data_IF_491445566189
#
_entry.id   IF_491445566189
#
_cell.length_a   1.000
_cell.length_b   1.000
_cell.length_c   1.000
_cell.angle_alpha   90.00
_cell.angle_beta   90.00
_cell.angle_gamma   90.00
#
_symmetry.space_group_name_H-M   'P 1'
#
loop_
_entity.id
_entity.type
_entity.pdbx_description
1 polymer ?
#
# COMPACT_ATOMS: atom_id res chain seq x y z
N UNK A 1 0.39 -31.94 -0.42
CA UNK A 1 1.19 -30.93 -0.27
C UNK A 1 1.56 -30.56 -1.95
N UNK A 2 0.91 -29.71 -2.33
CA UNK A 2 1.07 -29.16 -3.62
C UNK A 2 2.26 -27.86 -4.00
N UNK A 3 3.84 -28.69 -4.64
CA UNK A 3 4.61 -27.45 -4.97
C UNK A 3 3.69 -26.43 -5.65
N UNK A 4 4.24 -25.53 -5.08
CA UNK A 4 4.09 -23.88 -6.22
C UNK A 4 4.80 -24.13 -6.69
N UNK A 5 4.95 -24.37 -7.88
CA UNK A 5 5.64 -23.84 -8.95
C UNK A 5 6.06 -22.61 -9.23
N UNK A 6 7.30 -21.95 -9.04
CA UNK A 6 7.64 -20.67 -8.94
C UNK A 6 7.62 -20.51 -10.27
N UNK A 7 6.24 -19.63 -11.45
CA UNK A 7 6.31 -19.76 -12.86
C UNK A 7 6.75 -17.97 -12.63
N UNK A 8 8.13 -17.78 -13.06
CA UNK A 8 8.51 -16.39 -13.49
C UNK A 8 8.76 -16.44 -14.75
N UNK A 9 7.88 -17.16 -15.65
CA UNK A 9 7.50 -17.19 -17.26
C UNK A 9 6.67 -16.35 -17.37
N UNK A 10 6.22 -16.17 -18.72
CA UNK A 10 5.15 -15.40 -19.54
C UNK A 10 3.95 -15.32 -18.82
N UNK A 11 3.63 -16.05 -17.81
CA UNK A 11 2.05 -16.32 -17.42
C UNK A 11 2.38 -15.95 -15.96
N UNK A 12 3.16 -15.34 -14.75
CA UNK A 12 3.17 -14.93 -14.11
C UNK A 12 2.50 -14.05 -13.53
N UNK A 13 1.44 -14.03 -12.28
CA UNK A 13 1.00 -13.18 -11.97
C UNK A 13 1.43 -11.66 -11.31
N UNK A 14 0.74 -10.76 -11.69
CA UNK A 14 1.97 -9.39 -11.64
C UNK A 14 0.98 -8.48 -10.77
N UNK A 15 1.92 -8.27 -9.54
CA UNK A 15 0.98 -7.37 -8.21
C UNK A 15 2.09 -6.16 -9.24
N UNK A 16 1.62 -5.22 -8.56
CA UNK A 16 1.83 -3.31 -8.93
C UNK A 16 1.63 -2.88 -7.16
N UNK A 17 3.19 -2.50 -6.54
CA UNK A 17 2.98 -1.76 -5.16
C UNK A 17 3.65 -0.26 -5.45
N UNK A 18 2.55 0.77 -5.45
CA UNK A 18 3.01 2.22 -4.99
C UNK A 18 3.89 2.29 -3.78
N UNK A 19 4.85 3.43 -4.02
CA UNK A 19 5.74 3.64 -3.26
C UNK A 19 6.96 2.22 -2.88
N UNK A 20 7.14 1.44 -3.70
CA UNK A 20 7.38 -0.14 -3.40
C UNK A 20 9.00 0.40 -3.53
N UNK A 21 9.71 1.49 -3.02
CA UNK A 21 11.47 1.48 -3.15
C UNK A 21 11.70 1.25 -1.50
N UNK A 22 11.15 1.74 -0.62
CA UNK A 22 11.28 2.26 1.03
C UNK A 22 10.49 1.04 1.85
N UNK A 23 10.55 0.85 3.09
CA UNK A 23 9.73 0.76 4.51
C UNK A 23 9.01 -0.63 4.33
N UNK A 24 7.90 -0.33 4.21
CA UNK A 24 6.81 -1.09 4.19
C UNK A 24 6.70 -1.85 2.57
N UNK A 25 6.47 -0.72 1.53
CA UNK A 25 6.38 -1.11 0.17
C UNK A 25 7.17 -1.97 -0.25
N UNK A 26 8.72 -1.67 0.18
CA UNK A 26 9.51 -3.01 0.17
C UNK A 26 9.74 -3.97 0.30
N UNK A 27 9.19 -4.31 1.64
CA UNK A 27 8.80 -5.52 2.17
C UNK A 27 7.77 -6.02 1.51
N UNK A 28 6.78 -5.70 1.30
CA UNK A 28 5.42 -6.13 0.22
C UNK A 28 6.25 -6.56 -1.09
N UNK A 29 6.82 -5.73 -1.66
CA UNK A 29 7.44 -6.62 -3.31
C UNK A 29 8.53 -7.55 -2.80
N UNK A 30 9.09 -7.75 -1.87
CA UNK A 30 10.17 -8.89 -1.54
C UNK A 30 9.02 -10.03 -1.23
N UNK A 31 7.95 -9.82 -0.61
CA UNK A 31 7.15 -10.85 0.04
C UNK A 31 6.29 -11.69 -1.19
N UNK A 32 5.65 -10.45 -1.79
CA UNK A 32 4.69 -10.72 -3.28
C UNK A 32 5.71 -11.99 -4.35
N UNK A 33 6.77 -11.30 -4.54
CA UNK A 33 7.97 -11.66 -5.38
C UNK A 33 8.47 -13.43 -4.86
N UNK A 34 8.38 -13.52 -3.72
CA UNK A 34 8.46 -15.16 -2.93
C UNK A 34 7.40 -15.67 -3.23
N UNK A 35 6.21 -15.41 -3.60
CA UNK A 35 4.85 -15.47 -3.92
C UNK A 35 4.82 -16.26 -5.26
N UNK A 36 6.03 -16.11 -6.08
CA UNK A 36 6.05 -16.35 -7.55
C UNK A 36 5.22 -15.27 -8.35
N UNK A 37 5.14 -14.29 -7.98
CA UNK A 37 4.77 -12.88 -8.58
C UNK A 37 5.76 -12.18 -9.24
N UNK A 38 5.53 -11.51 -10.41
CA UNK A 38 6.27 -10.54 -10.90
C UNK A 38 5.70 -8.82 -10.42
N UNK A 39 6.67 -8.85 -9.85
CA UNK A 39 6.77 -7.15 -9.17
C UNK A 39 6.68 -5.65 -9.89
N UNK A 40 6.09 -4.54 -10.18
CA UNK A 40 5.52 -3.74 -10.48
C UNK A 40 5.90 -2.56 -9.58
N UNK A 41 7.24 -1.93 -9.09
CA UNK A 41 7.73 -1.07 -7.88
C UNK A 41 7.55 0.22 -8.45
N UNK A 42 6.20 0.87 -8.15
CA UNK A 42 6.46 2.41 -8.47
C UNK A 42 6.69 3.16 -7.43
N UNK A 43 7.48 4.44 -8.03
CA UNK A 43 8.24 5.37 -7.15
C UNK A 43 7.45 6.61 -7.79
N UNK A 44 7.91 7.96 -7.29
CA UNK A 44 7.97 9.00 -8.02
C UNK A 44 9.38 9.67 -7.45
N UNK A 45 9.84 9.74 -6.23
CA UNK A 45 11.28 10.38 -6.31
C UNK A 45 12.70 9.37 -6.10
N UNK A 46 12.61 8.45 -5.71
CA UNK A 46 13.41 7.16 -5.09
C UNK A 46 13.84 6.47 -6.01
N UNK A 47 14.18 7.01 -7.47
CA UNK A 47 14.78 5.44 -8.50
C UNK A 47 15.46 5.15 -8.40
N UNK A 48 17.09 5.09 -7.42
CA UNK A 48 18.13 4.47 -6.81
C UNK A 48 17.89 3.10 -6.01
N UNK A 49 17.08 4.06 -5.03
CA UNK A 49 15.96 2.83 -4.27
C UNK A 49 14.96 1.63 -4.48
N UNK A 50 14.24 1.80 -5.45
CA UNK A 50 12.98 1.17 -6.94
C UNK A 50 13.84 0.55 -7.36
N UNK A 51 14.88 1.08 -8.18
CA UNK A 51 15.65 -0.28 -8.76
C UNK A 51 16.59 -1.38 -7.93
N UNK A 52 17.44 -0.60 -6.92
CA UNK A 52 17.75 -1.86 -6.08
C UNK A 52 17.31 -2.69 -5.57
N UNK A 53 15.47 -2.45 -5.13
CA UNK A 53 14.83 -3.45 -4.86
C UNK A 53 14.07 -3.99 -6.33
N UNK A 54 14.39 -3.45 -7.07
CA UNK A 54 13.72 -4.81 -8.71
C UNK A 54 14.51 -5.52 -9.14
N UNK A 55 16.10 -5.24 -9.07
CA UNK A 55 16.93 -5.95 -9.70
C UNK A 55 17.24 -7.07 -8.54
N UNK A 56 16.96 -6.88 -7.20
CA UNK A 56 17.06 -8.03 -6.17
C UNK A 56 15.64 -8.72 -6.90
N UNK A 57 14.46 -8.76 -7.66
CA UNK A 57 13.24 -9.48 -7.50
C UNK A 57 13.52 -9.94 -9.31
N UNK A 58 12.82 -11.29 -9.01
CA UNK A 58 13.16 -12.14 -10.61
C UNK A 58 11.75 -11.56 -11.58
N UNK A 59 12.28 -11.08 -12.42
CA UNK A 59 11.28 -10.06 -13.53
C UNK A 59 10.90 -8.99 -13.04
N UNK A 60 11.15 -8.74 -11.91
CA UNK A 60 10.42 -7.14 -11.92
C UNK A 60 10.70 -5.88 -12.65
N UNK A 61 9.94 -5.25 -12.68
CA UNK A 61 9.98 -3.98 -13.10
C UNK A 61 10.01 -2.29 -12.26
N UNK A 62 10.46 -1.06 -12.61
CA UNK A 62 10.15 0.07 -12.17
C UNK A 62 9.09 0.72 -13.25
N UNK A 63 8.30 1.53 -12.10
CA UNK A 63 7.50 2.54 -13.10
C UNK A 63 7.66 3.63 -12.00
N UNK A 64 7.89 4.91 -12.65
CA UNK A 64 7.88 6.41 -12.26
C UNK A 64 6.95 7.20 -12.39
N UNK A 65 6.17 7.74 -11.27
CA UNK A 65 4.53 8.27 -11.10
C UNK A 65 4.39 9.48 -9.69
N UNK A 66 4.21 10.25 -9.85
CA UNK A 66 3.37 10.95 -9.06
C UNK A 66 1.86 10.91 -8.91
N UNK A 67 1.82 10.14 -7.85
CA UNK A 67 0.56 9.94 -7.83
C UNK A 67 -0.89 11.01 -7.61
N UNK A 68 -0.34 12.22 -7.06
CA UNK A 68 -0.42 13.66 -7.31
C UNK A 68 -1.10 14.32 -8.03
N UNK A 69 -0.28 13.67 -9.60
CA UNK A 69 -0.58 14.19 -10.78
C UNK A 69 -1.41 13.29 -11.16
N UNK A 70 -2.76 13.62 -11.85
CA UNK A 70 -3.82 12.54 -12.72
C UNK A 70 -3.14 12.65 -13.81
N UNK A 71 -2.36 13.02 -14.93
CA UNK A 71 -1.58 12.96 -15.88
C UNK A 71 -0.60 11.86 -15.72
N UNK A 72 0.19 11.23 -14.72
CA UNK A 72 1.00 10.69 -14.37
C UNK A 72 0.55 9.16 -13.91
N UNK A 73 -0.83 9.37 -13.69
CA UNK A 73 -1.28 8.34 -12.67
C UNK A 73 -1.97 7.67 -14.51
N UNK A 74 -2.39 8.46 -15.25
CA UNK A 74 -2.45 7.49 -17.03
C UNK A 74 -1.33 6.85 -17.58
N UNK A 75 -0.35 7.77 -17.63
CA UNK A 75 0.69 7.10 -18.43
C UNK A 75 1.26 5.95 -17.69
N UNK A 76 1.02 6.58 -16.17
CA UNK A 76 1.86 4.69 -15.73
C UNK A 76 0.55 3.34 -15.80
N UNK A 77 -0.66 3.98 -15.84
CA UNK A 77 -1.07 2.15 -16.25
C UNK A 77 -1.09 1.90 -17.62
N UNK A 78 -0.61 3.47 -18.71
CA UNK A 78 -0.49 2.73 -20.37
C UNK A 78 1.10 2.06 -19.69
N UNK A 79 1.98 2.40 -18.92
CA UNK A 79 2.97 2.15 -19.16
C UNK A 79 2.99 0.31 -18.55
N UNK A 80 2.35 0.06 -17.20
CA UNK A 80 1.59 -1.13 -16.47
C UNK A 80 1.33 -2.06 -18.00
N UNK A 81 0.27 -1.57 -18.57
CA UNK A 81 -0.35 -2.29 -20.56
C UNK A 81 1.01 -2.93 -21.20
N UNK A 82 1.82 -2.07 -21.22
CA UNK A 82 2.97 -1.87 -22.74
C UNK A 82 4.04 -2.91 -21.79
N UNK A 83 4.22 -2.97 -20.77
CA UNK A 83 5.54 -4.01 -20.05
C UNK A 83 4.84 -5.11 -19.23
N UNK A 84 3.66 -5.26 -18.83
CA UNK A 84 3.29 -6.33 -18.26
C UNK A 84 2.07 -6.66 -18.81
N UNK A 85 1.12 -5.94 -19.43
CA UNK A 85 -0.36 -6.42 -20.23
C UNK A 85 -1.08 -7.28 -18.91
N UNK A 86 -0.80 -7.31 -17.79
CA UNK A 86 -1.94 -7.73 -16.92
C UNK A 86 -1.41 -6.98 -15.32
N UNK A 87 -2.43 -7.28 -14.34
CA UNK A 87 -2.38 -6.96 -12.87
C UNK A 87 -3.47 -7.26 -12.19
N UNK A 88 -2.80 -8.43 -11.56
CA UNK A 88 -3.49 -8.92 -10.61
C UNK A 88 -3.40 -9.01 -9.04
N UNK A 89 -2.78 -7.84 -8.91
CA UNK A 89 -2.26 -7.45 -7.30
C UNK A 89 -2.30 -5.81 -7.27
N UNK A 90 -3.20 -4.77 -7.27
CA UNK A 90 -2.72 -3.76 -6.85
C UNK A 90 -2.60 -3.06 -5.28
N UNK A 91 -1.39 -2.95 -4.82
CA UNK A 91 -1.23 -2.79 -3.44
C UNK A 91 -0.64 -0.93 -3.20
N UNK A 92 -1.80 -0.21 -2.51
CA UNK A 92 -1.92 1.23 -2.92
C UNK A 92 -1.19 1.49 -1.18
N UNK A 93 0.06 1.29 -1.40
CA UNK A 93 0.86 1.58 -0.26
C UNK A 93 1.47 3.19 -0.26
N UNK A 94 1.80 3.82 -1.70
CA UNK A 94 2.03 4.88 -1.74
C UNK A 94 1.35 6.25 -0.47
N UNK A 95 2.41 6.95 0.68
CA UNK A 95 1.79 7.48 1.25
C UNK A 95 2.94 8.49 1.68
N UNK A 96 2.93 10.11 2.63
CA UNK A 96 3.46 10.52 3.76
C UNK A 96 2.97 11.45 4.14
N UNK A 97 3.49 11.90 5.05
CA UNK A 97 3.00 12.73 5.82
C UNK A 97 3.33 14.37 5.91
N UNK A 98 2.15 15.45 6.54
CA UNK A 98 2.82 17.00 6.34
C UNK A 98 2.03 17.15 7.90
N UNK A 99 2.89 16.69 8.52
CA UNK A 99 2.46 17.44 10.23
C UNK A 99 2.45 18.82 10.75
N UNK A 100 1.57 19.27 11.42
CA UNK A 100 1.20 20.44 12.28
C UNK A 100 0.45 20.58 12.61
N UNK A 101 0.13 21.46 13.58
CA UNK A 101 -1.16 21.75 14.90
C UNK A 101 -2.36 22.58 13.60
N UNK A 102 -3.15 22.28 13.61
CA UNK A 102 -4.34 22.42 12.89
C UNK A 102 -4.24 24.33 12.57
N UNK A 103 -3.85 25.06 13.52
CA UNK A 103 -4.19 26.43 13.21
C UNK A 103 -2.61 26.63 12.66
N UNK A 104 -1.83 26.02 12.35
CA UNK A 104 -0.51 26.37 11.71
C UNK A 104 -0.50 25.49 10.19
N UNK A 105 -1.13 24.58 10.05
CA UNK A 105 -1.34 23.70 8.93
C UNK A 105 -1.81 24.91 7.68
N UNK A 106 -0.56 24.87 6.82
CA UNK A 106 -1.10 25.17 5.20
C UNK A 106 -1.47 24.50 4.39
N UNK A 107 -2.41 25.39 3.47
CA UNK A 107 -3.18 24.79 2.35
C UNK A 107 -2.50 23.89 1.82
N UNK A 108 -1.45 24.13 1.32
CA UNK A 108 -0.46 23.63 0.54
C UNK A 108 -0.43 22.03 0.80
N UNK A 109 -0.04 21.71 2.09
CA UNK A 109 0.14 20.79 3.06
C UNK A 109 -0.79 19.48 2.86
N UNK A 110 -1.86 20.26 2.96
CA UNK A 110 -3.21 19.17 3.09
C UNK A 110 -3.31 19.09 1.63
N UNK A 111 -3.66 19.81 0.72
CA UNK A 111 -3.18 20.04 -0.87
C UNK A 111 -2.43 18.47 -0.97
N UNK A 112 -1.77 18.82 -0.75
CA UNK A 112 -0.52 17.36 -0.88
C UNK A 112 -0.69 15.88 -0.74
N UNK A 113 -1.46 16.27 0.67
CA UNK A 113 -1.86 14.41 1.11
C UNK A 113 -3.12 14.54 0.51
N UNK A 114 -4.11 14.96 0.31
CA UNK A 114 -5.53 15.06 -0.43
C UNK A 114 -5.21 14.98 -1.89
N UNK A 115 -3.98 15.21 -2.18
CA UNK A 115 -3.91 15.01 -3.96
C UNK A 115 -3.26 13.66 -3.75
N UNK A 116 -2.52 12.98 -2.95
CA UNK A 116 -1.88 11.91 -3.00
C UNK A 116 -3.24 10.97 -2.93
N UNK A 117 -4.19 10.86 -1.89
CA UNK A 117 -4.85 10.18 -1.99
C UNK A 117 -6.64 10.17 -2.86
N UNK A 118 -6.10 11.55 -3.68
CA UNK A 118 -7.30 11.50 -4.46
C UNK A 118 -6.53 10.23 -6.17
N UNK A 119 -5.36 10.48 -5.87
CA UNK A 119 -4.76 9.81 -7.34
C UNK A 119 -4.40 8.54 -6.54
N UNK A 120 -4.34 7.97 -5.51
CA UNK A 120 -4.68 6.37 -5.44
C UNK A 120 -5.86 5.59 -5.58
N UNK A 121 -7.11 6.58 -5.65
CA UNK A 121 -8.60 6.51 -5.50
C UNK A 121 -8.69 6.14 -7.55
N UNK A 122 -7.51 7.20 -8.10
CA UNK A 122 -7.80 7.29 -9.43
C UNK A 122 -6.85 6.58 -10.07
N UNK A 123 -5.93 5.74 -9.59
CA UNK A 123 -5.28 5.16 -10.18
C UNK A 123 -6.02 3.25 -10.20
N UNK A 124 -6.47 3.33 -8.92
CA UNK A 124 -7.02 2.21 -8.24
C UNK A 124 -8.66 2.24 -9.21
N UNK A 125 -9.33 3.28 -9.59
CA UNK A 125 -10.10 3.73 -10.90
C UNK A 125 -9.80 2.72 -12.41
N UNK A 126 -8.72 3.40 -13.00
CA UNK A 126 -7.94 2.78 -14.12
C UNK A 126 -7.74 1.61 -14.05
N UNK A 127 -6.65 1.07 -13.22
CA UNK A 127 -6.40 -0.52 -13.07
C UNK A 127 -7.47 -1.55 -12.85
N UNK A 128 -8.61 -0.87 -12.00
CA UNK A 128 -10.00 -1.86 -12.41
C UNK A 128 -10.19 -1.50 -13.61
N UNK A 129 -10.60 -0.71 -14.34
CA UNK A 129 -11.48 -1.00 -15.42
C UNK A 129 -10.48 -1.44 -16.71
N UNK A 130 -9.03 -1.12 -16.43
CA UNK A 130 -8.26 -1.73 -17.37
C UNK A 130 -7.94 -3.03 -17.38
N UNK A 131 -7.67 -3.89 -16.09
CA UNK A 131 -6.86 -5.01 -16.16
C UNK A 131 -7.83 -5.93 -15.10
N UNK A 132 -8.72 -5.60 -14.83
CA UNK A 132 -9.16 -6.65 -13.08
C UNK A 132 -10.57 -7.04 -13.44
N UNK A 133 -11.87 -6.11 -14.11
CA UNK A 133 -13.37 -6.31 -14.41
C UNK A 133 -13.65 -7.50 -14.93
N UNK A 134 -12.80 -7.89 -15.78
CA UNK A 134 -12.91 -9.19 -16.73
C UNK A 134 -11.89 -10.57 -15.95
N UNK A 135 -10.55 -10.21 -15.49
CA UNK A 135 -9.79 -11.58 -15.14
C UNK A 135 -10.16 -11.52 -13.39
N UNK A 136 -10.50 -11.07 -13.01
CA UNK A 136 -10.60 -10.88 -11.50
C UNK A 136 -8.98 -10.34 -10.70
N UNK A 137 -9.14 -10.19 -9.32
CA UNK A 137 -8.12 -9.11 -8.48
C UNK A 137 -8.02 -8.84 -7.33
N UNK A 138 -6.55 -8.29 -6.77
CA UNK A 138 -6.95 -8.13 -6.03
C UNK A 138 -6.20 -6.87 -5.12
N UNK A 139 -6.88 -6.02 -4.55
CA UNK A 139 -6.71 -4.93 -4.18
C UNK A 139 -6.00 -4.70 -2.29
N UNK A 140 -5.26 -4.26 -2.38
CA UNK A 140 -4.57 -3.90 -0.93
C UNK A 140 -4.02 -2.71 -0.38
N UNK A 141 -5.03 -1.99 0.33
CA UNK A 141 -4.89 -0.76 1.04
C UNK A 141 -3.99 -0.68 1.87
N UNK A 142 -2.96 0.21 2.17
CA UNK A 142 -2.25 -0.03 2.97
C UNK A 142 -3.01 1.84 3.76
N UNK A 143 -3.58 1.71 4.83
CA UNK A 143 -4.26 2.51 5.82
C UNK A 143 -3.12 2.91 6.96
N UNK A 144 -3.46 2.92 8.45
CA UNK A 144 -2.79 3.38 9.34
C UNK A 144 -4.08 2.95 10.40
N UNK A 145 -3.19 2.59 12.01
CA UNK A 145 -3.70 2.73 12.95
C UNK A 145 -4.38 4.50 13.04
N UNK A 146 -3.51 5.27 12.67
CA UNK A 146 -4.45 6.88 13.11
C UNK A 146 -5.68 7.19 12.51
N UNK A 147 -5.86 6.33 11.35
CA UNK A 147 -7.16 6.34 10.79
C UNK A 147 -8.30 6.11 11.42
N UNK A 148 -7.86 5.33 12.62
CA UNK A 148 -9.10 4.95 13.45
C UNK A 148 -8.66 5.60 14.83
N UNK A 149 -7.62 6.10 15.39
CA UNK A 149 -7.57 7.04 16.52
C UNK A 149 -7.57 8.40 16.61
N UNK A 150 -6.77 9.03 15.34
CA UNK A 150 -6.15 10.15 15.35
C UNK A 150 -4.83 10.26 15.74
N UNK A 151 -4.44 11.42 15.09
CA UNK A 151 -2.78 11.58 15.90
C UNK A 151 -2.40 13.40 15.80
N UNK A 152 -2.37 13.60 17.22
CA UNK A 152 -2.01 15.56 16.72
C UNK A 152 -1.45 15.40 15.80
N UNK A 153 -1.39 16.52 15.15
CA UNK A 153 -0.81 17.50 14.06
C UNK A 153 -1.02 16.70 12.72
N UNK A 154 -1.90 15.07 12.57
CA UNK A 154 -2.00 14.51 11.30
C UNK A 154 -2.91 14.93 10.54
N UNK A 155 -3.60 15.90 10.88
CA UNK A 155 -5.24 15.87 10.16
C UNK A 155 -5.74 15.14 8.89
N UNK A 156 -4.05 15.75 7.95
CA UNK A 156 -4.79 15.32 6.34
C UNK A 156 -4.44 14.33 5.87
N UNK A 157 -2.91 13.36 6.95
CA UNK A 157 -3.14 12.21 6.96
C UNK A 157 -4.12 11.26 7.26
N UNK A 158 -4.49 11.70 8.52
CA UNK A 158 -5.75 10.83 9.21
C UNK A 158 -7.07 11.09 8.36
N UNK A 159 -7.24 11.56 7.80
CA UNK A 159 -8.32 11.80 6.51
C UNK A 159 -8.25 10.61 5.48
N UNK A 160 -7.26 10.97 5.22
CA UNK A 160 -6.34 10.31 4.03
C UNK A 160 -6.71 8.84 4.03
N UNK A 161 -5.90 8.61 5.32
CA UNK A 161 -6.08 6.90 6.09
C UNK A 161 -7.34 6.38 6.02
N UNK A 162 -7.92 7.06 6.45
CA UNK A 162 -9.82 6.83 7.10
C UNK A 162 -10.61 6.57 5.91
N UNK A 163 -10.12 7.83 4.86
CA UNK A 163 -10.63 7.28 3.39
C UNK A 163 -10.51 6.18 2.82
N UNK A 164 -9.42 5.41 3.09
CA UNK A 164 -9.14 4.46 2.46
C UNK A 164 -9.61 3.08 2.68
N UNK A 165 -10.02 3.36 4.32
CA UNK A 165 -10.33 2.39 4.82
C UNK A 165 -12.66 1.96 4.09
N UNK A 166 -12.92 3.50 4.10
CA UNK A 166 -14.24 3.59 4.00
C UNK A 166 -14.30 3.66 2.13
N UNK A 167 -13.19 3.25 1.07
CA UNK A 167 -13.12 3.45 -0.35
C UNK A 167 -12.77 1.76 -0.56
N UNK A 168 -12.17 0.94 0.41
CA UNK A 168 -12.37 -0.06 0.67
C UNK A 168 -13.31 -0.98 0.91
N UNK A 169 -14.23 -0.80 2.04
CA UNK A 169 -15.23 -1.13 2.12
C UNK A 169 -16.54 -0.85 1.03
N UNK A 170 -16.52 0.52 0.76
CA UNK A 170 -17.71 0.95 -0.78
C UNK A 170 -17.16 -0.13 -1.86
N UNK A 171 -15.77 -0.04 -2.63
CA UNK A 171 -15.50 -0.69 -3.63
C UNK A 171 -15.50 -2.49 -3.30
N UNK A 172 -15.02 -2.87 -2.20
CA UNK A 172 -16.09 -3.93 -1.82
C UNK A 172 -17.27 -4.40 -2.04
N UNK A 173 -18.08 -3.63 -1.88
CA UNK A 173 -19.74 -3.85 -2.43
C UNK A 173 -19.81 -3.52 -3.85
N UNK A 174 -19.40 -2.45 -4.21
CA UNK A 174 -19.26 -2.68 -5.99
C UNK A 174 -19.05 -3.59 -6.50
N UNK A 175 -18.20 -4.32 -6.42
CA UNK A 175 -17.45 -5.77 -6.97
C UNK A 175 -17.94 -6.80 -6.46
N UNK A 176 -19.53 -7.01 -5.65
CA UNK A 176 -20.08 -7.85 -6.07
C UNK A 176 -20.59 -8.96 -6.93
N UNK A 177 -20.10 -10.13 -7.25
CA UNK A 177 -20.33 -10.87 -8.38
C UNK A 177 -19.34 -11.81 -9.34
N UNK A 178 -18.05 -10.55 -8.79
CA UNK A 178 -16.65 -10.69 -9.36
C UNK A 178 -15.75 -11.17 -8.55
N UNK A 179 -14.82 -11.87 -8.62
CA UNK A 179 -13.70 -12.18 -8.27
C UNK A 179 -12.75 -10.99 -7.94
N UNK A 180 -12.89 -9.93 -7.30
CA UNK A 180 -11.84 -8.87 -7.22
C UNK A 180 -12.73 -8.42 -5.62
N UNK A 181 -11.20 -9.05 -5.12
CA UNK A 181 -11.77 -8.84 -3.20
C UNK A 181 -10.40 -7.56 -3.34
N UNK A 182 -11.28 -6.76 -2.16
CA UNK A 182 -10.34 -5.29 -1.35
C UNK A 182 -10.37 -5.01 -0.02
N UNK A 183 -9.31 -5.21 0.24
CA UNK A 183 -9.19 -5.21 1.60
C UNK A 183 -7.81 -4.03 2.33
N UNK A 184 -7.89 -3.34 3.54
CA UNK A 184 -6.94 -2.65 3.86
C UNK A 184 -6.36 -3.61 5.10
N UNK A 185 -5.08 -3.30 4.95
CA UNK A 185 -4.57 -3.34 6.42
C UNK A 185 -4.23 -1.97 6.95
N UNK A 186 -3.89 -2.08 7.87
CA UNK A 186 -4.07 -1.05 9.35
C UNK A 186 -2.80 -0.90 10.03
N UNK A 187 -1.33 -0.75 9.61
CA UNK A 187 -0.31 -0.20 10.67
C UNK A 187 -0.50 0.02 11.57
N UNK A 188 0.72 0.20 12.73
CA UNK A 188 0.60 0.70 13.69
C UNK A 188 2.07 1.37 13.58
N UNK A 189 2.65 1.74 14.11
CA UNK A 189 3.91 2.35 14.64
C UNK A 189 4.87 0.86 13.74
N UNK A 190 5.68 1.60 12.49
CA UNK A 190 6.45 0.09 11.99
C UNK A 190 7.96 0.94 12.14
N UNK A 191 8.56 -0.01 12.41
CA UNK A 191 10.91 0.47 12.10
C UNK A 191 10.46 0.96 10.81
N UNK A 192 11.09 2.15 10.32
CA UNK A 192 10.96 2.58 9.15
C UNK A 192 11.96 3.60 9.01
N UNK A 193 12.04 4.43 7.96
CA UNK A 193 12.82 5.44 7.62
C UNK A 193 12.29 6.45 8.16
N UNK A 194 10.73 6.48 7.88
CA UNK A 194 10.02 7.49 8.71
C UNK A 194 9.72 7.50 10.06
N UNK A 195 9.99 6.54 10.87
CA UNK A 195 9.85 6.11 12.40
C UNK A 195 11.39 6.50 13.13
N UNK A 196 12.43 6.43 12.02
CA UNK A 196 13.51 6.44 12.43
C UNK A 196 14.21 7.99 13.16
N UNK A 197 13.52 9.06 12.78
CA UNK A 197 13.97 10.19 12.97
C UNK A 197 13.13 10.39 14.38
N UNK A 198 12.30 9.77 15.05
CA UNK A 198 11.18 10.18 16.08
C UNK A 198 11.87 10.41 17.79
N UNK A 199 12.13 11.55 18.21
CA UNK A 199 13.03 11.92 19.69
C UNK A 199 12.28 10.43 20.45
N UNK A 200 13.46 9.75 21.43
CA UNK A 200 13.66 8.99 22.47
C UNK A 200 12.45 9.03 23.20
N UNK A 201 11.90 10.58 23.45
CA UNK A 201 10.76 10.33 24.30
C UNK A 201 9.48 9.99 23.73
N UNK A 202 9.41 10.78 22.84
CA UNK A 202 7.98 10.49 21.75
C UNK A 202 8.25 8.64 21.48
N UNK A 203 9.09 8.29 21.01
CA UNK A 203 9.75 6.87 21.11
C UNK A 203 9.24 6.17 22.32
N UNK A 204 9.36 6.61 23.46
CA UNK A 204 9.03 5.90 24.58
C UNK A 204 7.23 5.92 24.42
N UNK A 205 6.64 6.78 24.65
CA UNK A 205 5.54 6.93 24.90
C UNK A 205 4.28 6.64 23.95
N UNK A 206 5.23 6.14 22.68
CA UNK A 206 4.79 5.14 21.77
C UNK A 206 4.79 4.07 21.85
N UNK A 207 5.71 3.42 22.40
CA UNK A 207 5.78 1.78 23.14
C UNK A 207 5.08 1.76 24.14
N UNK A 208 5.13 2.69 25.37
CA UNK A 208 4.26 2.83 26.33
C UNK A 208 2.14 2.24 25.39
N UNK A 209 2.14 2.76 24.13
CA UNK A 209 0.69 2.14 24.07
C UNK A 209 0.35 1.39 23.70
N UNK A 210 1.78 -0.05 23.25
CA UNK A 210 2.03 -0.93 21.90
C UNK A 210 2.00 -1.97 23.08
N UNK A 211 0.58 -3.20 23.46
CA UNK A 211 0.91 -3.93 23.79
C UNK A 211 1.95 -5.00 24.12
N UNK A 212 2.31 -5.53 22.82
CA UNK A 212 3.68 -6.32 22.42
C UNK A 212 4.81 -5.12 22.85
N UNK A 213 4.85 -4.24 23.47
CA UNK A 213 6.10 -3.48 23.51
C UNK A 213 6.98 -3.26 22.80
N UNK A 214 7.03 -3.30 21.34
CA UNK A 214 7.58 -2.80 20.74
C UNK A 214 7.32 -2.28 19.31
N UNK A 215 8.01 -1.56 18.38
CA UNK A 215 7.54 -1.14 16.92
C UNK A 215 7.61 -2.44 15.83
N UNK A 216 6.60 -2.63 15.03
CA UNK A 216 6.59 -3.34 13.76
C UNK A 216 7.63 -3.65 13.49
N UNK A 217 7.52 -4.44 12.06
CA UNK A 217 8.73 -4.56 11.42
C UNK A 217 7.84 -4.83 10.09
N UNK A 218 8.94 -4.34 9.16
CA UNK A 218 7.69 -4.01 7.65
C UNK A 218 7.43 -5.38 7.01
N UNK A 219 8.29 -6.11 7.25
CA UNK A 219 8.10 -7.45 7.22
C UNK A 219 6.44 -8.14 7.52
N UNK A 220 6.37 -7.46 9.11
CA UNK A 220 4.96 -8.13 9.59
C UNK A 220 4.01 -7.51 9.19
N UNK A 221 4.04 -6.61 8.41
CA UNK A 221 2.69 -5.69 7.78
C UNK A 221 2.75 -6.57 6.05
N UNK A 222 4.05 -6.83 5.65
CA UNK A 222 3.86 -7.66 4.23
C UNK A 222 3.57 -8.68 4.32
N UNK A 223 4.05 -9.81 5.26
CA UNK A 223 2.58 -10.99 5.08
C UNK A 223 1.62 -11.12 5.67
N UNK A 224 0.77 -10.14 5.93
CA UNK A 224 -0.42 -10.12 5.71
C UNK A 224 -1.20 -9.40 4.51
N UNK A 225 -0.02 -8.75 3.95
CA UNK A 225 -0.36 -7.82 2.77
C UNK A 225 -0.31 -9.32 1.78
N UNK A 226 0.63 -10.34 1.97
CA UNK A 226 0.67 -11.55 1.25
C UNK A 226 -0.03 -12.69 0.81
N UNK A 227 -0.44 -12.56 2.15
CA UNK A 227 -2.31 -13.28 2.78
C UNK A 227 -2.94 -12.51 1.84
N UNK A 228 -3.61 -11.75 1.95
CA UNK A 228 -4.72 -10.57 1.32
C UNK A 228 -4.56 -10.72 -0.51
N UNK A 229 -3.54 -11.05 -0.54
CA UNK A 229 -3.21 -10.68 -2.30
C UNK A 229 -2.97 -12.61 -2.72
N UNK A 230 -3.15 -13.25 -1.68
CA UNK A 230 -2.79 -14.83 -2.74
C UNK A 230 -3.45 -15.84 -2.00
N UNK A 231 -3.75 -15.79 -0.89
CA UNK A 231 -4.71 -17.27 0.06
C UNK A 231 -6.22 -16.67 0.69
N UNK A 232 -5.98 -15.52 0.71
CA UNK A 232 -7.40 -15.20 1.50
C UNK A 232 -8.35 -14.93 -0.05
N UNK A 233 -9.52 -16.25 0.11
CA UNK A 233 -10.18 -16.37 -0.92
C UNK A 233 -11.88 -16.00 -0.18
N UNK A 234 -12.20 -15.53 1.08
CA UNK A 234 -13.58 -15.05 1.68
C UNK A 234 -12.76 -14.12 2.48
N UNK A 235 -12.42 -12.84 2.41
CA UNK A 235 -12.19 -11.91 2.83
C UNK A 235 -12.20 -11.03 2.26
N UNK A 236 -13.15 -10.09 2.17
CA UNK A 236 -13.06 -8.35 1.37
C UNK A 236 -13.79 -7.32 1.86
N UNK A 237 -13.50 -6.38 1.57
CA UNK A 237 -14.30 -5.30 2.77
C UNK A 237 -14.02 -5.32 3.76
N UNK A 238 -12.83 -5.93 4.47
CA UNK A 238 -12.18 -5.99 5.56
C UNK A 238 -10.63 -4.79 5.98
N UNK A 239 -10.72 -4.50 6.99
CA UNK A 239 -9.59 -3.35 7.63
C UNK A 239 -9.09 -4.31 8.72
N UNK A 240 -7.63 -5.13 8.36
CA UNK A 240 -6.71 -5.97 8.93
C UNK A 240 -5.40 -4.93 10.12
N UNK A 241 -5.78 -4.91 11.20
CA UNK A 241 -5.01 -4.55 12.37
C UNK A 241 -3.63 -5.24 12.47
N UNK A 242 -2.73 -4.29 11.94
CA UNK A 242 -1.30 -5.28 11.97
C UNK A 242 -0.35 -4.00 12.84
N UNK A 243 -0.54 -3.89 14.06
CA UNK A 243 -0.39 -2.40 15.17
C UNK A 243 0.06 -2.70 16.73
N UNK A 244 0.20 -4.16 16.85
CA UNK A 244 0.81 -4.90 18.22
C UNK A 244 -0.33 -4.40 19.23
N UNK A 245 -1.71 -4.66 18.79
CA UNK A 245 -2.84 -4.18 19.89
C UNK A 245 -2.90 -3.14 20.24
N UNK A 246 -2.02 -1.93 19.37
CA UNK A 246 -2.34 -0.36 19.87
C UNK A 246 -3.97 -0.12 19.85
N UNK A 247 -4.54 -0.58 18.36
CA UNK A 247 -5.95 -0.51 18.65
C UNK A 247 -6.73 -1.52 18.21
N UNK A 248 -7.99 -2.07 18.87
CA UNK A 248 -8.36 -3.59 18.71
C UNK A 248 -9.73 -3.47 17.57
N UNK A 249 -10.23 -2.24 16.93
CA UNK A 249 -11.45 -2.39 16.69
C UNK A 249 -12.53 -2.16 16.77
#
# INVERSE_FOLDING_TARGET
MSEVRSETGPGARVAVVTGGATGIGRAVCQALAAKGMRVGVVYNSSEAAARSVADGLPGAFVARADLGDPAQVEALVKQLQEVAGRVDVLVNNAGYNRDAPIFSMKIDDYDAVAGLARGTWYLTKLVLRRFMLRSGGRIVNISSVVGHTGNVGQIPYTMAKAGLDAMTRSLAQEMQGRDILVNSVAPGFIDTDMTAGLPDEVRTRILERIPLGRMGRPEEVAEVVAFLATAASYVTGSVIHVNGGMYGG
#
